data_IF_692172439870
#
_entry.id   IF_692172439870
#
_cell.length_a   1.000
_cell.length_b   1.000
_cell.length_c   1.000
_cell.angle_alpha   90.00
_cell.angle_beta   90.00
_cell.angle_gamma   90.00
#
_symmetry.space_group_name_H-M   'P 1'
#
loop_
_entity.id
_entity.type
_entity.pdbx_description
1 polymer ?
#
# COMPACT_ATOMS: atom_id res chain seq x y z
N UNK A 1 20.75 23.35 -4.78
CA UNK A 1 19.99 21.59 -4.13
C UNK A 1 18.54 22.00 -3.83
N UNK A 2 18.04 20.76 -4.49
CA UNK A 2 16.34 21.11 -3.53
C UNK A 2 16.34 19.99 -2.04
N UNK A 3 16.03 20.48 -1.22
CA UNK A 3 16.11 19.47 0.08
C UNK A 3 14.80 19.08 0.42
N UNK A 4 14.21 18.08 0.70
CA UNK A 4 12.44 17.64 0.72
C UNK A 4 12.67 16.91 2.57
N UNK A 5 11.87 17.36 3.32
CA UNK A 5 11.35 16.90 4.57
C UNK A 5 9.95 15.85 4.37
N UNK A 6 9.88 14.28 4.45
CA UNK A 6 8.82 13.61 4.02
C UNK A 6 8.42 13.04 4.94
N UNK A 7 7.19 13.62 5.46
CA UNK A 7 6.24 12.53 7.15
C UNK A 7 5.88 11.67 6.14
N UNK A 8 5.40 10.66 6.57
CA UNK A 8 5.19 9.11 6.45
C UNK A 8 5.04 8.42 7.51
N UNK A 9 4.69 6.83 7.55
CA UNK A 9 4.49 6.53 8.72
C UNK A 9 5.14 5.28 7.90
N UNK A 10 6.30 5.38 9.24
CA UNK A 10 7.84 4.90 9.35
C UNK A 10 7.92 3.91 11.00
N UNK A 11 7.08 3.47 11.50
CA UNK A 11 7.37 3.02 12.80
C UNK A 11 8.20 1.94 12.88
N UNK A 12 9.53 2.63 13.49
CA UNK A 12 10.83 1.49 13.16
C UNK A 12 10.25 0.05 13.63
N UNK A 13 9.93 0.02 15.14
CA UNK A 13 9.57 -1.13 15.51
C UNK A 13 8.57 -2.12 15.36
N UNK A 14 7.93 -1.61 13.77
CA UNK A 14 6.56 -1.70 12.90
C UNK A 14 6.87 -2.22 11.92
N UNK A 15 7.76 -2.85 11.31
CA UNK A 15 7.84 -3.37 10.02
C UNK A 15 6.85 -3.73 8.98
N UNK A 16 6.50 -3.00 8.43
CA UNK A 16 5.06 -3.16 7.51
C UNK A 16 5.75 -2.99 6.14
N UNK A 17 6.41 -4.19 5.46
CA UNK A 17 6.47 -3.71 4.15
C UNK A 17 6.04 -2.95 2.85
N UNK A 18 4.48 -3.09 2.57
CA UNK A 18 3.76 -2.07 2.34
C UNK A 18 4.00 -0.63 2.27
N UNK A 19 4.05 -0.07 3.59
CA UNK A 19 4.48 1.35 4.17
C UNK A 19 6.01 1.95 4.07
N UNK A 20 6.56 0.51 3.63
CA UNK A 20 8.13 1.07 3.78
C UNK A 20 7.91 1.51 2.52
N UNK A 21 7.62 0.15 1.51
CA UNK A 21 7.16 0.40 0.22
C UNK A 21 6.99 1.11 -0.52
N UNK A 22 5.83 2.24 -0.14
CA UNK A 22 4.82 3.31 -0.12
C UNK A 22 6.33 4.72 -0.21
N UNK A 23 7.12 4.78 1.35
CA UNK A 23 7.93 5.82 2.02
C UNK A 23 9.32 5.87 0.74
N UNK A 24 9.68 4.73 0.12
CA UNK A 24 10.70 4.58 -0.84
C UNK A 24 10.63 4.61 -2.05
N UNK A 25 9.24 4.30 -2.41
CA UNK A 25 8.97 4.54 -3.54
C UNK A 25 9.01 6.13 -3.74
N UNK A 26 8.18 7.09 -3.38
CA UNK A 26 8.03 8.56 -2.67
C UNK A 26 9.30 9.17 -3.30
N UNK A 27 10.46 8.31 -2.36
CA UNK A 27 11.63 9.30 -2.01
C UNK A 27 12.35 8.91 -3.50
N UNK A 28 12.36 7.82 -3.96
CA UNK A 28 13.16 7.49 -5.29
C UNK A 28 12.21 8.67 -6.39
N UNK A 29 11.21 8.81 -6.50
CA UNK A 29 10.18 9.59 -7.36
C UNK A 29 10.59 10.47 -7.62
N UNK A 30 10.65 10.99 -6.20
CA UNK A 30 11.39 12.67 -5.92
C UNK A 30 12.72 12.69 -6.53
N UNK A 31 13.67 12.08 -5.55
CA UNK A 31 15.18 11.84 -6.41
C UNK A 31 15.41 12.10 -7.52
N UNK A 32 14.76 11.32 -8.47
CA UNK A 32 14.39 11.23 -10.42
C UNK A 32 14.38 12.80 -10.82
N UNK A 33 13.70 13.50 -10.44
CA UNK A 33 12.92 15.02 -10.72
C UNK A 33 14.01 16.08 -9.86
N UNK A 34 14.02 15.65 -8.81
CA UNK A 34 14.79 17.17 -7.78
C UNK A 34 16.80 16.98 -7.77
N UNK A 35 16.90 17.14 -8.97
CA UNK A 35 18.70 17.02 -8.82
C UNK A 35 19.00 18.65 -9.00
N UNK A 36 20.47 18.80 -8.15
CA UNK A 36 21.01 17.67 -6.78
C UNK A 36 19.97 17.57 -5.55
N UNK A 37 19.80 16.28 -5.01
CA UNK A 37 18.09 16.28 -4.05
C UNK A 37 18.99 15.86 -2.65
N UNK A 38 18.61 15.91 -1.76
CA UNK A 38 18.44 15.96 0.00
C UNK A 38 17.15 15.68 0.05
N UNK A 39 17.02 14.31 0.74
CA UNK A 39 15.82 13.76 1.81
C UNK A 39 16.13 13.61 3.24
N UNK A 40 15.21 13.91 3.93
CA UNK A 40 15.16 14.24 5.09
C UNK A 40 13.79 12.97 5.75
N UNK A 41 13.76 12.11 6.08
CA UNK A 41 12.49 11.44 6.52
C UNK A 41 12.22 11.80 8.10
N UNK A 42 10.79 12.08 7.56
CA UNK A 42 9.91 12.39 9.29
C UNK A 42 8.74 11.25 9.30
N UNK A 43 8.65 10.64 11.16
CA UNK A 43 7.39 10.36 11.04
C UNK A 43 6.08 11.16 11.19
N UNK A 44 4.83 10.79 10.09
CA UNK A 44 3.36 11.17 10.39
C UNK A 44 3.21 11.79 11.96
N UNK A 45 3.63 10.97 12.98
CA UNK A 45 3.09 11.03 14.10
C UNK A 45 3.65 12.16 15.10
N UNK A 46 4.90 12.59 14.39
CA UNK A 46 6.00 13.87 14.44
C UNK A 46 4.98 15.03 14.46
N UNK A 47 3.71 15.23 13.51
CA UNK A 47 2.52 16.31 13.33
C UNK A 47 1.79 16.36 14.07
N UNK A 48 1.44 15.23 15.44
CA UNK A 48 0.63 15.34 16.66
C UNK A 48 1.34 16.65 17.52
N UNK A 49 2.95 16.53 17.47
CA UNK A 49 3.84 16.93 18.61
C UNK A 49 2.75 18.27 19.09
N UNK A 50 2.84 18.68 20.46
CA UNK A 50 2.37 19.32 21.78
C UNK A 50 3.54 20.37 21.68
N UNK A 51 4.86 20.66 21.20
CA UNK A 51 5.96 21.79 21.35
C UNK A 51 6.04 22.27 19.95
N UNK A 52 5.28 22.97 19.27
CA UNK A 52 5.73 23.26 17.59
C UNK A 52 7.01 23.87 17.24
N UNK A 53 7.65 25.03 17.99
CA UNK A 53 8.69 25.51 17.89
C UNK A 53 9.63 25.53 17.37
N UNK A 54 10.31 23.88 17.65
CA UNK A 54 11.66 24.12 17.11
C UNK A 54 11.21 22.94 16.15
N UNK A 55 10.20 22.49 16.37
CA UNK A 55 9.75 21.43 15.03
C UNK A 55 9.78 21.92 13.99
N UNK A 56 9.42 23.45 14.01
CA UNK A 56 8.54 23.84 12.89
C UNK A 56 9.53 24.55 11.56
N UNK A 57 10.78 25.08 13.04
CA UNK A 57 11.84 25.52 12.30
C UNK A 57 12.96 24.27 11.69
N UNK A 58 12.42 23.26 12.16
CA UNK A 58 13.49 22.39 11.32
C UNK A 58 13.14 22.02 10.37
N UNK A 59 11.55 21.94 10.10
CA UNK A 59 11.10 21.72 8.77
C UNK A 59 11.30 22.82 7.56
N UNK A 60 11.42 24.37 8.39
CA UNK A 60 11.21 25.43 7.31
C UNK A 60 13.10 25.26 6.97
N UNK A 61 13.32 24.48 7.44
CA UNK A 61 14.57 24.48 6.66
C UNK A 61 15.29 23.63 5.30
N UNK A 62 13.85 23.19 4.81
CA UNK A 62 14.10 22.34 3.66
C UNK A 62 13.24 23.70 2.62
N UNK A 63 13.43 22.97 1.33
CA UNK A 63 12.88 23.45 0.00
C UNK A 63 11.00 23.33 -0.16
N UNK A 64 10.39 22.02 0.36
CA UNK A 64 9.44 21.26 0.14
C UNK A 64 9.03 20.15 1.71
N UNK A 65 8.30 20.37 2.10
CA UNK A 65 7.27 19.20 2.81
C UNK A 65 6.96 18.90 2.16
N UNK A 66 6.89 17.04 2.20
CA UNK A 66 6.25 16.53 1.54
C UNK A 66 5.07 15.65 2.99
N UNK A 67 4.04 15.20 2.93
CA UNK A 67 3.02 14.72 3.55
C UNK A 67 2.34 13.84 2.78
N UNK A 68 2.84 12.27 3.13
CA UNK A 68 1.80 11.13 2.11
C UNK A 68 2.95 9.79 2.39
N UNK A 69 2.16 8.99 1.58
CA UNK A 69 1.25 8.02 1.19
C UNK A 69 0.70 7.02 2.15
N UNK A 70 -0.16 6.54 1.91
CA UNK A 70 -0.76 5.60 2.59
C UNK A 70 -2.10 6.06 3.50
N UNK A 71 -2.56 5.17 4.44
CA UNK A 71 -4.00 5.45 4.48
C UNK A 71 -3.91 6.50 5.67
N UNK A 72 -3.23 7.85 5.43
CA UNK A 72 -3.43 9.32 6.62
C UNK A 72 -4.42 9.46 6.65
N UNK A 73 -5.01 9.93 6.28
CA UNK A 73 -6.56 10.55 6.34
C UNK A 73 -7.91 9.21 7.18
N UNK A 74 -7.22 9.23 8.14
CA UNK A 74 -8.05 8.17 8.99
C UNK A 74 -7.64 8.63 10.89
N UNK A 75 -8.83 8.31 11.81
CA UNK A 75 -8.54 8.00 12.70
C UNK A 75 -7.51 8.22 13.49
N UNK A 76 -5.90 7.36 13.25
CA UNK A 76 -5.12 6.86 13.81
C UNK A 76 -4.15 7.99 13.39
N UNK A 77 -4.26 8.63 12.74
CA UNK A 77 -3.22 10.07 12.33
C UNK A 77 -3.90 11.50 12.22
N UNK A 78 -4.89 11.76 13.01
CA UNK A 78 -6.00 13.01 12.61
C UNK A 78 -6.41 13.12 13.76
N UNK A 79 -6.68 14.63 14.89
CA UNK A 79 -5.81 15.31 14.17
C UNK A 79 -4.28 15.69 13.81
N UNK A 80 -3.50 16.12 13.20
CA UNK A 80 -2.27 16.48 13.25
C UNK A 80 -2.65 18.39 13.87
N UNK A 81 -1.45 18.38 14.62
CA UNK A 81 -1.85 19.41 15.14
C UNK A 81 -1.90 21.11 14.45
N UNK A 82 -3.07 21.94 14.49
CA UNK A 82 -3.15 23.02 13.57
C UNK A 82 -1.86 23.82 13.79
N UNK A 83 -1.60 23.93 14.74
CA UNK A 83 -0.43 25.07 14.64
C UNK A 83 1.08 24.90 13.90
N UNK A 84 1.59 23.76 14.06
CA UNK A 84 2.50 23.29 13.26
C UNK A 84 2.02 23.35 11.76
N UNK A 85 0.72 22.83 10.98
CA UNK A 85 0.42 22.99 10.07
C UNK A 85 0.23 24.61 9.58
N UNK A 86 0.11 25.49 10.01
CA UNK A 86 -0.42 26.73 9.69
C UNK A 86 1.19 27.31 9.88
N UNK A 87 2.13 26.97 10.53
CA UNK A 87 3.52 27.52 10.73
C UNK A 87 4.11 27.20 9.74
N UNK A 88 3.84 26.01 9.06
CA UNK A 88 5.00 25.27 7.85
C UNK A 88 5.20 26.66 6.75
N UNK A 89 6.03 27.05 6.67
CA UNK A 89 5.81 28.46 5.93
C UNK A 89 6.48 28.07 4.25
N UNK A 90 7.10 26.61 4.29
CA UNK A 90 7.65 26.30 3.19
C UNK A 90 6.51 25.71 2.24
N UNK A 91 6.40 25.34 0.83
CA UNK A 91 5.30 24.17 -0.14
C UNK A 91 5.04 22.83 0.92
N UNK A 92 3.81 22.94 1.25
CA UNK A 92 3.34 21.53 1.60
C UNK A 92 2.45 21.07 0.05
N UNK A 93 3.21 19.47 0.11
CA UNK A 93 2.17 18.76 -0.64
C UNK A 93 2.17 17.24 -0.18
N UNK A 94 1.08 17.44 -0.89
CA UNK A 94 0.20 16.04 0.01
C UNK A 94 0.48 14.86 -1.02
N UNK A 95 0.77 13.84 -0.74
CA UNK A 95 1.61 12.77 -2.21
C UNK A 95 0.80 11.78 -1.67
N UNK A 96 -0.58 11.10 -2.85
CA UNK A 96 -0.54 9.94 -2.90
C UNK A 96 -1.67 9.34 -1.67
N UNK A 97 -2.19 10.49 -0.49
CA UNK A 97 -2.77 10.18 0.35
C UNK A 97 -3.86 8.90 0.42
N UNK A 98 -4.54 8.28 1.30
CA UNK A 98 -5.56 7.47 1.33
C UNK A 98 -6.51 7.69 2.46
N UNK A 99 -7.79 8.09 2.27
CA UNK A 99 -8.83 7.78 3.25
C UNK A 99 -8.84 6.33 3.76
N UNK A 100 -8.69 5.96 4.90
CA UNK A 100 -8.89 4.60 5.63
C UNK A 100 -10.04 4.60 6.51
N UNK A 101 -11.04 3.96 6.52
CA UNK A 101 -12.15 3.48 7.60
C UNK A 101 -12.12 1.80 7.55
N UNK A 102 -11.99 1.53 9.21
CA UNK A 102 -11.74 0.07 8.77
C UNK A 102 -13.34 -0.55 9.11
N UNK A 103 -13.45 -1.44 9.22
CA UNK A 103 -15.24 -1.96 9.29
C UNK A 103 -15.53 -2.03 10.45
N UNK A 104 -16.70 -0.88 11.49
CA UNK A 104 -17.04 -1.09 12.36
C UNK A 104 -16.53 0.15 13.03
N UNK A 105 -15.27 1.05 12.19
CA UNK A 105 -15.18 2.77 12.75
C UNK A 105 -16.45 3.23 12.51
N UNK A 106 -16.14 4.19 13.24
CA UNK A 106 -17.06 5.72 13.68
C UNK A 106 -16.99 6.19 12.40
N UNK A 107 -17.24 7.23 12.06
CA UNK A 107 -16.76 8.39 11.37
C UNK A 107 -15.78 9.35 11.87
N UNK A 108 -15.22 9.69 10.95
CA UNK A 108 -14.39 10.66 11.41
C UNK A 108 -15.01 11.74 12.06
N UNK A 109 -14.34 12.56 13.44
CA UNK A 109 -15.13 13.86 13.94
C UNK A 109 -15.06 14.82 13.21
N UNK A 110 -15.33 16.01 13.32
CA UNK A 110 -15.52 16.97 13.14
C UNK A 110 -14.13 18.01 13.31
N UNK A 111 -13.03 17.68 14.07
CA UNK A 111 -12.25 17.98 14.67
C UNK A 111 -11.34 17.35 13.63
N UNK A 112 -11.57 16.10 13.49
CA UNK A 112 -10.32 15.34 12.01
C UNK A 112 -10.90 15.90 10.75
N UNK A 113 -12.04 15.93 10.44
CA UNK A 113 -12.17 16.89 9.57
C UNK A 113 -11.44 18.10 8.93
N UNK A 114 -11.63 19.31 9.99
CA UNK A 114 -11.33 20.51 9.94
C UNK A 114 -9.77 19.79 9.70
N UNK A 115 -8.91 19.31 10.71
CA UNK A 115 -7.67 18.93 10.28
C UNK A 115 -7.19 18.50 8.86
N UNK A 116 -8.25 17.85 8.50
CA UNK A 116 -8.30 17.62 6.67
C UNK A 116 -8.33 18.68 5.90
N UNK A 117 -9.29 19.53 6.05
CA UNK A 117 -9.77 20.82 5.45
C UNK A 117 -8.14 22.11 5.90
N UNK A 118 -7.72 21.67 6.44
CA UNK A 118 -6.45 22.76 6.78
C UNK A 118 -5.18 22.37 6.27
N UNK A 119 -5.23 21.01 5.99
CA UNK A 119 -3.58 20.56 5.61
C UNK A 119 -4.03 20.88 4.03
N UNK A 120 -5.07 20.81 3.68
CA UNK A 120 -5.35 20.67 2.21
C UNK A 120 -5.49 22.06 1.49
N UNK A 121 -6.15 23.10 2.19
CA UNK A 121 -5.79 24.30 2.47
C UNK A 121 -4.30 25.35 2.17
N UNK A 122 -3.90 24.55 3.18
CA UNK A 122 -2.26 24.61 3.20
C UNK A 122 -1.06 24.17 1.88
N UNK A 123 -1.44 22.79 1.65
CA UNK A 123 -0.61 22.47 0.58
C UNK A 123 -1.18 22.83 -0.83
N UNK A 124 0.10 22.88 -1.35
CA UNK A 124 0.00 23.73 -2.61
C UNK A 124 -0.36 22.57 -3.60
N UNK A 125 0.08 21.72 -3.52
CA UNK A 125 -0.10 20.48 -4.26
C UNK A 125 -1.23 18.99 -3.42
N UNK A 126 -2.15 18.27 -4.41
CA UNK A 126 -2.75 17.38 -3.35
C UNK A 126 -2.72 16.49 -4.60
N UNK A 127 -2.04 15.05 -4.30
CA UNK A 127 -2.58 14.35 -4.72
C UNK A 127 -3.02 12.61 -3.68
N UNK A 128 -4.36 12.09 -4.13
CA UNK A 128 -4.84 10.97 -3.55
C UNK A 128 -4.61 9.67 -4.42
N UNK A 129 -4.51 8.12 -3.48
CA UNK A 129 -4.23 7.44 -4.21
C UNK A 129 -4.82 6.42 -4.99
N UNK A 130 -6.47 6.90 -4.76
CA UNK A 130 -7.59 6.49 -4.98
C UNK A 130 -8.97 7.35 -5.18
N UNK A 131 -9.70 7.21 -6.29
CA UNK A 131 -10.63 7.30 -6.49
C UNK A 131 -11.90 7.50 -5.11
N UNK A 132 -11.83 6.52 -4.50
CA UNK A 132 -13.09 6.87 -3.07
C UNK A 132 -12.31 7.68 -2.42
N UNK A 133 -10.88 8.04 -2.07
CA UNK A 133 -10.53 9.71 -1.81
C UNK A 133 -10.46 10.40 -2.00
N UNK A 134 -10.48 10.38 -3.28
CA UNK A 134 -10.29 11.90 -4.36
C UNK A 134 -12.29 12.58 -4.03
N UNK A 135 -13.32 11.18 -4.00
CA UNK A 135 -14.63 11.25 -4.31
C UNK A 135 -15.09 12.04 -2.67
N UNK A 136 -14.69 11.33 -1.60
CA UNK A 136 -14.61 11.99 -0.26
C UNK A 136 -14.14 13.42 -0.10
N UNK A 137 -12.90 13.56 0.03
CA UNK A 137 -12.42 15.13 -0.35
C UNK A 137 -12.97 15.91 -1.15
N UNK A 138 -13.63 15.94 -2.35
CA UNK A 138 -14.64 16.54 -3.32
C UNK A 138 -16.02 16.95 -2.32
N UNK A 139 -15.93 15.61 -1.81
CA UNK A 139 -17.46 15.96 -0.45
C UNK A 139 -17.58 17.09 0.65
N UNK A 140 -16.09 17.25 0.93
CA UNK A 140 -15.36 18.13 1.93
C UNK A 140 -15.36 19.48 1.63
N UNK A 141 -15.53 19.83 -0.02
CA UNK A 141 -15.31 20.91 -0.87
C UNK A 141 -13.98 20.92 -1.66
N UNK A 142 -13.26 20.11 -1.44
CA UNK A 142 -11.89 20.47 -1.67
C UNK A 142 -11.64 19.50 -3.49
N UNK A 143 -11.63 20.11 -4.29
CA UNK A 143 -11.80 19.81 -5.34
C UNK A 143 -10.44 19.69 -6.48
N UNK A 144 -9.43 20.84 -5.98
CA UNK A 144 -8.04 20.61 -6.54
C UNK A 144 -7.14 18.88 -6.18
N UNK A 145 -7.70 17.98 -6.69
CA UNK A 145 -7.27 16.66 -6.18
C UNK A 145 -6.58 15.96 -7.69
N UNK A 146 -5.19 15.52 -7.57
CA UNK A 146 -4.68 14.22 -8.19
C UNK A 146 -5.07 12.90 -7.96
N UNK A 147 -5.91 12.41 -9.04
CA UNK A 147 -5.69 10.48 -8.51
C UNK A 147 -4.92 10.10 -9.36
N UNK A 148 -3.09 9.46 -8.56
CA UNK A 148 -1.83 9.37 -9.25
C UNK A 148 -2.19 7.55 -9.06
N UNK A 149 -2.40 6.98 -7.97
CA UNK A 149 -2.16 5.60 -7.79
C UNK A 149 -1.53 5.34 -6.29
N UNK A 150 -1.57 4.59 -5.92
CA UNK A 150 -0.71 4.47 -4.87
C UNK A 150 0.64 4.22 -5.07
N UNK A 151 1.37 5.06 -4.53
CA UNK A 151 3.06 5.10 -4.97
C UNK A 151 3.75 3.64 -4.97
N UNK A 152 3.16 2.80 -4.22
CA UNK A 152 4.26 1.26 -4.07
C UNK A 152 3.81 0.60 -5.43
N UNK A 153 2.71 0.91 -6.12
CA UNK A 153 2.66 0.61 -7.55
C UNK A 153 4.14 0.51 -8.51
N UNK A 154 4.73 1.87 -7.87
CA UNK A 154 5.47 2.07 -8.83
C UNK A 154 6.95 2.19 -8.30
N UNK A 155 7.27 1.35 -7.34
CA UNK A 155 8.32 0.99 -6.80
C UNK A 155 9.38 0.15 -7.62
N UNK A 156 10.48 0.12 -7.43
CA UNK A 156 11.36 -0.58 -8.35
C UNK A 156 12.10 -1.77 -7.57
N UNK A 157 12.50 -2.88 -8.23
CA UNK A 157 12.78 -4.12 -7.82
C UNK A 157 14.10 -4.21 -7.68
N UNK A 158 14.57 -5.40 -6.57
CA UNK A 158 15.94 -5.58 -6.65
C UNK A 158 15.93 -6.71 -6.53
N UNK A 159 16.35 -7.87 -7.43
CA UNK A 159 17.06 -8.86 -7.40
C UNK A 159 17.68 -9.59 -6.46
N UNK A 160 16.81 -10.83 -5.99
CA UNK A 160 17.26 -11.97 -4.45
C UNK A 160 17.38 -13.10 -4.56
N UNK A 161 18.06 -14.08 -4.40
CA UNK A 161 17.90 -15.36 -4.13
C UNK A 161 17.70 -15.95 -2.83
N UNK A 162 17.09 -15.16 -2.01
CA UNK A 162 16.11 -15.65 -0.59
C UNK A 162 15.27 -16.76 -0.59
N UNK A 163 14.38 -16.43 -1.94
CA UNK A 163 13.69 -17.60 -2.23
C UNK A 163 13.90 -18.41 -3.37
N UNK A 164 14.36 -19.68 -3.21
CA UNK A 164 14.78 -20.55 -3.63
C UNK A 164 13.31 -21.18 -5.09
N UNK A 165 12.85 -20.94 -5.87
CA UNK A 165 11.57 -21.43 -7.01
C UNK A 165 12.31 -22.09 -7.86
N UNK A 166 11.07 -23.26 -7.74
CA UNK A 166 11.16 -24.29 -8.79
C UNK A 166 10.93 -23.67 -10.56
N UNK A 167 11.67 -23.37 -11.25
CA UNK A 167 11.16 -23.37 -12.93
C UNK A 167 9.64 -24.32 -13.25
N UNK A 168 10.14 -25.33 -12.79
CA UNK A 168 9.02 -26.57 -13.31
C UNK A 168 7.65 -26.43 -12.97
N UNK A 169 7.64 -25.47 -11.76
CA UNK A 169 6.45 -25.37 -10.96
C UNK A 169 5.77 -23.87 -11.15
N UNK A 170 4.23 -23.67 -10.69
CA UNK A 170 3.61 -22.83 -11.14
C UNK A 170 3.66 -22.39 -9.80
N UNK A 171 3.77 -21.10 -10.09
CA UNK A 171 4.19 -20.09 -8.57
C UNK A 171 3.03 -19.23 -7.91
N UNK A 172 2.59 -19.78 -6.69
CA UNK A 172 1.21 -18.89 -6.01
C UNK A 172 1.82 -18.38 -4.92
N UNK A 173 1.83 -17.19 -4.74
CA UNK A 173 1.99 -16.13 -3.73
C UNK A 173 0.70 -15.99 -3.09
N UNK A 174 0.69 -16.65 -1.48
CA UNK A 174 -0.47 -15.95 -0.39
C UNK A 174 0.04 -15.12 0.57
N UNK A 175 -0.51 -13.95 0.89
CA UNK A 175 -0.58 -13.26 1.87
C UNK A 175 -2.25 -13.45 2.87
N UNK A 176 -1.79 -13.17 4.60
CA UNK A 176 -2.78 -13.71 5.10
C UNK A 176 -2.77 -12.34 6.12
N UNK A 177 -3.82 -11.69 6.22
CA UNK A 177 -3.99 -10.50 7.11
C UNK A 177 -3.95 -11.39 8.46
N UNK A 178 -2.87 -11.24 9.81
CA UNK A 178 -2.91 -11.66 10.66
C UNK A 178 -3.18 -10.62 12.13
N UNK A 179 -3.28 -9.42 11.76
CA UNK A 179 -3.46 -8.55 12.83
C UNK A 179 -4.29 -8.32 13.54
N UNK A 180 -4.82 -8.10 14.64
CA UNK A 180 -6.31 -8.14 15.75
C UNK A 180 -6.81 -6.74 15.16
N UNK A 181 -6.14 -5.54 14.78
CA UNK A 181 -6.97 -4.47 14.19
C UNK A 181 -6.91 -4.41 12.91
N UNK A 182 -7.27 -5.53 11.88
CA UNK A 182 -7.25 -5.80 10.77
C UNK A 182 -8.32 -6.83 10.48
N UNK A 183 -8.19 -7.81 11.32
CA UNK A 183 -8.54 -9.03 11.34
C UNK A 183 -8.99 -9.51 12.54
N UNK A 184 -10.56 -9.69 13.18
CA UNK A 184 -11.03 -10.36 14.42
C UNK A 184 -10.26 -11.65 14.03
N UNK A 185 -10.29 -11.98 15.50
CA UNK A 185 -9.64 -13.56 15.88
C UNK A 185 -10.77 -14.73 15.69
N UNK A 186 -12.20 -14.34 15.47
CA UNK A 186 -13.45 -15.63 15.06
C UNK A 186 -12.77 -15.12 13.49
N UNK A 187 -12.84 -14.50 12.47
CA UNK A 187 -12.36 -15.06 10.94
C UNK A 187 -10.90 -15.13 10.56
N UNK A 188 -9.72 -15.32 11.94
CA UNK A 188 -8.39 -15.49 11.58
C UNK A 188 -8.26 -17.05 11.53
N UNK A 189 -8.47 -17.80 12.52
CA UNK A 189 -8.01 -18.94 12.64
C UNK A 189 -9.01 -20.16 11.39
N UNK A 190 -10.48 -19.61 11.49
CA UNK A 190 -10.97 -20.01 10.06
C UNK A 190 -10.32 -19.71 8.95
N UNK A 191 -9.94 -18.81 8.14
CA UNK A 191 -9.49 -18.10 7.22
C UNK A 191 -8.43 -18.58 6.68
N UNK A 192 -7.27 -19.30 7.89
CA UNK A 192 -6.19 -19.86 7.63
C UNK A 192 -6.20 -21.26 7.21
N UNK A 193 -7.05 -21.90 7.62
CA UNK A 193 -7.50 -23.04 7.53
C UNK A 193 -8.13 -23.00 5.52
N UNK A 194 -9.04 -22.55 5.96
CA UNK A 194 -9.38 -22.32 4.13
C UNK A 194 -8.77 -21.51 3.33
N UNK A 195 -7.50 -21.47 3.33
CA UNK A 195 -6.30 -21.16 2.60
C UNK A 195 -5.45 -22.02 2.69
N UNK A 196 -5.25 -22.86 3.25
CA UNK A 196 -4.40 -24.29 3.40
C UNK A 196 -4.94 -24.93 2.42
N UNK A 197 -6.49 -25.22 3.13
CA UNK A 197 -7.21 -26.12 1.89
C UNK A 197 -7.05 -25.74 0.45
N UNK A 198 -7.75 -24.75 -0.12
CA UNK A 198 -7.14 -24.35 -0.90
C UNK A 198 -6.10 -24.50 -1.68
N UNK A 199 -4.77 -24.06 -0.84
CA UNK A 199 -3.41 -24.35 -1.51
C UNK A 199 -3.05 -25.63 -1.99
N UNK A 200 -3.77 -26.56 -1.20
CA UNK A 200 -3.51 -27.95 -1.39
C UNK A 200 -4.03 -28.66 -2.26
N UNK A 201 -5.04 -28.08 -2.90
CA UNK A 201 -5.92 -27.89 -3.87
C UNK A 201 -4.96 -27.52 -4.95
N UNK A 202 -4.43 -26.09 -4.73
CA UNK A 202 -4.04 -25.92 -6.13
C UNK A 202 -2.38 -26.63 -6.24
N UNK A 203 -2.07 -27.20 -5.18
CA UNK A 203 -0.67 -27.62 -5.20
C UNK A 203 -1.11 -28.60 -6.35
N UNK A 204 -1.96 -29.32 -5.91
CA UNK A 204 -2.12 -30.81 -6.87
C UNK A 204 -2.74 -30.75 -7.86
N UNK A 205 -3.35 -29.75 -7.95
CA UNK A 205 -3.97 -29.50 -9.61
C UNK A 205 -3.22 -28.75 -10.65
N UNK A 206 -2.82 -27.68 -9.86
CA UNK A 206 -1.50 -27.12 -11.13
C UNK A 206 -0.06 -27.29 -11.00
N UNK A 207 0.26 -28.47 -10.38
CA UNK A 207 1.54 -28.49 -10.00
C UNK A 207 1.93 -27.16 -9.70
N UNK A 208 1.74 -26.50 -8.65
CA UNK A 208 1.80 -25.47 -7.73
C UNK A 208 3.07 -25.68 -6.76
N UNK A 209 3.65 -24.54 -6.46
CA UNK A 209 4.19 -24.28 -5.44
C UNK A 209 3.73 -23.18 -4.51
N UNK A 210 3.53 -22.89 -3.25
CA UNK A 210 3.44 -22.05 -2.40
C UNK A 210 4.16 -21.05 -1.79
N UNK A 211 4.50 -19.77 -1.78
CA UNK A 211 5.20 -19.08 -1.31
C UNK A 211 4.48 -18.02 -0.65
N UNK A 212 4.37 -18.17 0.98
CA UNK A 212 4.01 -17.00 1.72
C UNK A 212 4.75 -15.93 1.57
N UNK A 213 4.21 -14.69 1.29
CA UNK A 213 4.89 -13.23 1.27
C UNK A 213 4.45 -12.78 2.40
N UNK A 214 5.76 -12.52 3.23
CA UNK A 214 5.52 -12.01 4.95
C UNK A 214 5.35 -10.05 4.29
N UNK A 215 4.33 -9.85 5.12
CA UNK A 215 5.08 -8.05 5.19
C UNK A 215 4.70 -7.65 6.41
N UNK A 216 4.73 -8.40 6.87
CA UNK A 216 4.83 -8.41 9.11
C UNK A 216 5.34 -9.34 9.39
N UNK A 217 6.11 -9.04 10.97
CA UNK A 217 6.77 -10.27 11.42
C UNK A 217 5.80 -10.80 11.92
N UNK A 218 4.32 -10.81 12.54
CA UNK A 218 3.28 -11.15 13.11
C UNK A 218 2.81 -12.79 12.43
N UNK A 219 3.64 -11.98 10.97
CA UNK A 219 2.47 -13.14 9.74
C UNK A 219 3.03 -14.87 9.87
N UNK A 220 4.61 -14.66 10.51
CA UNK A 220 5.31 -16.15 11.04
C UNK A 220 4.20 -16.72 11.93
N UNK A 221 3.72 -16.34 12.54
CA UNK A 221 2.47 -17.14 13.65
C UNK A 221 1.25 -18.20 12.28
N UNK A 222 0.85 -17.12 11.18
CA UNK A 222 0.19 -17.72 10.29
C UNK A 222 0.98 -18.69 9.51
N UNK A 223 2.45 -18.72 9.33
CA UNK A 223 3.33 -19.49 8.82
C UNK A 223 3.30 -21.39 9.03
N UNK A 224 3.44 -20.77 10.76
CA UNK A 224 3.88 -22.07 11.33
C UNK A 224 2.37 -22.84 11.20
N UNK A 225 0.99 -21.65 11.85
CA UNK A 225 -0.31 -22.88 11.53
C UNK A 225 -0.10 -23.56 10.39
N UNK A 226 0.15 -23.16 9.30
CA UNK A 226 -0.14 -23.58 7.50
C UNK A 226 1.15 -24.97 8.11
N UNK A 227 2.24 -24.86 8.37
CA UNK A 227 3.05 -25.99 8.28
C UNK A 227 2.78 -27.11 9.38
N UNK A 228 2.20 -26.64 10.34
CA UNK A 228 1.46 -27.44 11.18
C UNK A 228 -0.01 -28.29 10.93
N UNK A 229 -0.17 -27.86 9.58
CA UNK A 229 -1.22 -28.30 8.89
C UNK A 229 -0.45 -29.54 7.88
N UNK A 230 0.82 -29.44 7.50
CA UNK A 230 1.38 -30.16 6.74
C UNK A 230 1.38 -29.13 5.22
N UNK A 231 1.34 -28.01 5.14
CA UNK A 231 1.25 -27.58 3.92
C UNK A 231 2.47 -26.97 3.52
N UNK A 232 3.29 -27.71 2.59
CA UNK A 232 4.54 -27.68 2.27
C UNK A 232 4.72 -25.76 1.20
N UNK A 233 4.92 -25.29 2.18
CA UNK A 233 5.27 -23.97 1.88
C UNK A 233 6.75 -22.99 2.05
N UNK A 234 6.94 -22.01 1.08
CA UNK A 234 8.35 -21.32 1.19
C UNK A 234 8.02 -20.22 1.79
N UNK A 235 9.01 -19.81 2.00
CA UNK A 235 8.41 -17.76 3.14
C UNK A 235 9.65 -17.08 2.29
N UNK A 236 8.86 -15.93 2.06
CA UNK A 236 9.30 -14.79 1.67
C UNK A 236 9.54 -13.75 2.39
N UNK A 237 10.65 -13.52 3.26
CA UNK A 237 10.58 -12.69 4.35
C UNK A 237 11.97 -11.58 3.70
N UNK A 238 11.58 -10.42 3.30
CA UNK A 238 12.93 -9.62 2.78
C UNK A 238 12.94 -8.10 3.54
N UNK A 239 12.21 -8.24 4.92
CA UNK A 239 12.19 -6.89 5.74
C UNK A 239 13.85 -6.68 6.17
N UNK A 240 13.63 -5.07 6.11
CA UNK A 240 12.74 -4.26 5.95
C UNK A 240 13.12 -3.65 4.22
N UNK A 241 13.48 -4.66 3.39
CA UNK A 241 13.83 -4.51 2.35
C UNK A 241 12.81 -4.84 1.18
N UNK A 242 11.61 -3.57 0.80
CA UNK A 242 10.66 -3.59 -0.18
C UNK A 242 10.87 -4.00 -1.57
N UNK A 243 12.29 -3.61 -2.35
CA UNK A 243 12.52 -3.70 -3.42
C UNK A 243 12.56 -4.98 -3.64
N UNK A 244 13.42 -6.06 -3.05
CA UNK A 244 13.41 -7.44 -2.89
C UNK A 244 12.31 -8.11 -3.04
N UNK A 245 11.16 -7.45 -2.03
CA UNK A 245 9.35 -7.96 -1.83
C UNK A 245 9.25 -8.27 -3.32
N UNK A 246 9.19 -6.73 -3.49
CA UNK A 246 8.72 -6.33 -5.02
C UNK A 246 9.39 -6.99 -6.40
N UNK A 247 10.15 -7.84 -6.19
CA UNK A 247 11.21 -8.86 -7.12
C UNK A 247 10.76 -10.51 -6.91
N UNK A 248 10.47 -10.48 -5.50
CA UNK A 248 9.40 -11.93 -5.69
C UNK A 248 8.21 -12.11 -6.16
N UNK A 249 7.49 -10.61 -5.94
CA UNK A 249 5.57 -10.63 -6.19
C UNK A 249 6.03 -10.63 -7.99
N UNK A 250 7.20 -10.27 -8.89
CA UNK A 250 7.17 -10.20 -9.93
C UNK A 250 7.44 -11.73 -10.28
N UNK A 251 7.79 -12.59 -9.84
CA UNK A 251 7.98 -14.13 -10.19
C UNK A 251 6.89 -14.85 -9.81
N UNK A 252 5.80 -14.10 -9.27
CA UNK A 252 4.58 -14.83 -9.01
C UNK A 252 3.96 -15.08 -10.05
N UNK A 253 3.12 -16.40 -10.35
CA UNK A 253 2.32 -16.42 -11.74
C UNK A 253 0.42 -15.88 -11.04
N UNK A 254 0.14 -16.37 -9.39
CA UNK A 254 -1.01 -15.63 -9.27
C UNK A 254 -0.31 -15.07 -7.94
N UNK A 255 -0.95 -14.08 -7.24
CA UNK A 255 -1.41 -13.94 -5.71
C UNK A 255 -2.63 -14.09 -5.36
N UNK A 256 -2.66 -14.95 -4.14
CA UNK A 256 -3.91 -14.64 -3.27
C UNK A 256 -3.56 -13.84 -2.16
N UNK A 257 -3.90 -12.64 -1.92
CA UNK A 257 -3.59 -12.01 -0.77
C UNK A 257 -5.06 -10.90 0.03
N UNK A 258 -4.82 -10.77 1.14
CA UNK A 258 -4.97 -10.24 2.32
C UNK A 258 -4.67 -8.96 2.21
N UNK A 259 -3.87 -8.57 2.40
CA UNK A 259 -3.17 -7.54 2.90
C UNK A 259 -3.23 -6.51 1.98
N UNK A 260 -3.93 -5.14 1.86
CA UNK A 260 -3.95 -4.23 0.66
C UNK A 260 -2.77 -4.47 0.03
N UNK A 261 -1.35 -3.70 0.44
CA UNK A 261 -0.05 -3.96 0.17
C UNK A 261 0.36 -5.22 -0.71
N UNK A 262 0.02 -6.32 -0.77
CA UNK A 262 0.18 -7.24 -1.11
C UNK A 262 -0.68 -7.54 -2.95
N UNK A 263 -1.80 -6.76 -2.83
CA UNK A 263 -2.48 -6.60 -4.12
C UNK A 263 -1.86 -5.05 -5.09
N UNK A 264 -1.42 -4.35 -4.19
CA UNK A 264 -0.59 -3.13 -4.80
C UNK A 264 0.40 -3.71 -5.36
N UNK A 265 1.42 -4.87 -4.55
CA UNK A 265 2.42 -5.26 -5.00
C UNK A 265 2.73 -5.95 -6.19
N UNK A 266 1.36 -6.89 -5.96
CA UNK A 266 1.16 -7.79 -7.36
C UNK A 266 0.76 -6.83 -8.94
N UNK A 267 -0.03 -5.85 -8.16
CA UNK A 267 -0.82 -5.07 -9.48
C UNK A 267 0.54 -4.53 -10.20
N UNK A 268 1.40 -3.96 -8.96
CA UNK A 268 2.62 -2.75 -9.76
C UNK A 268 3.80 -4.22 -10.41
N UNK A 269 3.87 -5.54 -9.86
CA UNK A 269 4.70 -6.03 -11.02
C UNK A 269 4.19 -6.49 -12.03
N UNK A 270 2.74 -6.65 -12.33
CA UNK A 270 1.97 -6.81 -13.05
C UNK A 270 1.25 -8.57 -12.88
N UNK A 271 1.39 -8.96 -11.94
CA UNK A 271 0.97 -10.15 -11.29
C UNK A 271 -0.29 -10.77 -10.84
N UNK A 272 -1.22 -11.51 -11.72
CA UNK A 272 -2.58 -11.59 -11.45
C UNK A 272 -3.37 -11.56 -10.04
N UNK A 273 -4.26 -11.28 -9.44
CA UNK A 273 -4.20 -11.17 -7.79
C UNK A 273 -5.63 -11.86 -7.98
N UNK A 274 -6.46 -12.41 -6.54
CA UNK A 274 -7.45 -13.02 -5.80
C UNK A 274 -6.81 -11.86 -4.38
N UNK A 275 -8.18 -10.80 -4.37
CA UNK A 275 -7.97 -10.68 -3.16
C UNK A 275 -8.97 -10.78 -1.89
N UNK A 276 -8.85 -11.86 -1.19
CA UNK A 276 -9.46 -11.96 0.06
C UNK A 276 -9.86 -10.81 1.17
N UNK A 277 -11.11 -9.75 0.87
CA UNK A 277 -10.89 -8.68 1.13
C UNK A 277 -11.41 -8.63 3.02
N UNK A 278 -11.17 -8.11 3.56
CA UNK A 278 -11.34 -7.65 5.40
C UNK A 278 -11.69 -6.36 5.57
N UNK A 279 -11.22 -5.58 4.75
CA UNK A 279 -11.68 -3.82 4.97
C UNK A 279 -12.51 -3.37 3.75
N UNK A 280 -12.76 -1.88 3.47
CA UNK A 280 -13.32 -1.18 2.31
C UNK A 280 -11.99 -1.09 1.41
N UNK A 281 -11.13 -0.91 1.78
CA UNK A 281 -9.56 -0.21 1.15
C UNK A 281 -9.50 -1.61 -0.18
N UNK A 282 -9.75 -2.71 0.38
CA UNK A 282 -9.01 -3.63 -0.08
C UNK A 282 -10.25 -4.04 -1.70
N UNK A 283 -11.57 -3.71 -1.31
CA UNK A 283 -12.95 -3.44 -2.42
C UNK A 283 -12.03 -2.13 -3.22
N UNK A 284 -12.19 -0.57 -2.76
CA UNK A 284 -12.03 0.36 -3.42
C UNK A 284 -10.55 0.07 -4.32
N UNK A 285 -9.36 -0.70 -4.06
CA UNK A 285 -8.09 -0.72 -4.34
C UNK A 285 -8.84 -1.72 -6.20
N UNK A 286 -9.54 -3.20 -5.49
CA UNK A 286 -9.61 -3.85 -6.83
C UNK A 286 -10.11 -3.19 -7.47
N UNK A 287 -11.40 -2.83 -7.43
CA UNK A 287 -12.43 -1.63 -8.21
C UNK A 287 -11.31 -0.67 -9.16
N UNK A 288 -10.58 0.11 -8.49
CA UNK A 288 -9.47 1.00 -9.01
C UNK A 288 -8.81 0.28 -10.13
N UNK A 289 -8.64 -1.26 -9.84
CA UNK A 289 -7.78 -1.55 -10.65
C UNK A 289 -8.55 -2.63 -12.05
N UNK A 290 -9.79 -2.53 -12.08
CA UNK A 290 -10.52 -3.55 -12.89
C UNK A 290 -10.77 -4.42 -12.31
N UNK A 291 -10.50 -5.06 -11.19
CA UNK A 291 -10.80 -6.57 -10.88
C UNK A 291 -11.70 -6.88 -9.64
N UNK A 292 -12.37 -6.29 -9.50
CA UNK A 292 -13.34 -6.13 -8.35
C UNK A 292 -14.24 -7.46 -8.70
N UNK A 293 -14.37 -8.08 -9.48
CA UNK A 293 -14.96 -9.86 -9.42
C UNK A 293 -14.04 -10.68 -9.17
N UNK A 294 -12.74 -9.97 -8.74
CA UNK A 294 -11.78 -11.31 -7.90
C UNK A 294 -11.36 -10.95 -6.57
N UNK A 295 -12.71 -10.19 -5.92
CA UNK A 295 -12.78 -10.07 -4.27
C UNK A 295 -13.68 -10.78 -4.24
N UNK A 296 -12.90 -11.61 -2.73
CA UNK A 296 -13.63 -12.58 -2.03
C UNK A 296 -13.75 -11.58 -0.82
N UNK A 297 -14.99 -11.64 -0.22
CA UNK A 297 -15.32 -11.10 1.26
C UNK A 297 -14.89 -11.79 2.50
N UNK A 298 -14.05 -11.44 2.95
CA UNK A 298 -13.35 -12.15 4.32
C UNK A 298 -14.75 -13.33 5.36
N UNK A 299 -15.80 -12.95 5.22
CA UNK A 299 -17.16 -13.31 6.20
C UNK A 299 -17.42 -14.69 5.43
N UNK A 300 -17.57 -14.41 3.99
CA UNK A 300 -18.10 -16.12 2.88
C UNK A 300 -16.70 -16.57 2.54
N UNK A 301 -15.37 -16.23 3.00
CA UNK A 301 -14.27 -16.64 2.07
C UNK A 301 -14.35 -18.41 2.38
N UNK A 302 -14.23 -19.88 1.64
CA UNK A 302 -14.28 -20.59 1.86
C UNK A 302 -13.19 -21.65 1.15
N UNK A 303 -12.85 -22.71 0.68
CA UNK A 303 -11.86 -23.11 0.39
C UNK A 303 -12.49 -23.14 -1.27
N UNK A 304 -13.64 -23.85 -1.09
CA UNK A 304 -14.14 -23.52 -2.67
C UNK A 304 -14.44 -22.23 -3.55
N UNK A 305 -14.42 -20.95 -3.08
CA UNK A 305 -14.66 -20.10 -3.67
C UNK A 305 -13.09 -19.19 -3.91
N UNK A 306 -12.30 -19.88 -2.59
CA UNK A 306 -10.60 -19.21 -3.18
C UNK A 306 -10.48 -20.16 -4.05
N UNK A 307 -10.22 -21.40 -4.29
CA UNK A 307 -10.28 -22.09 -5.60
C UNK A 307 -10.99 -21.67 -6.97
N UNK A 308 -12.15 -21.38 -6.80
CA UNK A 308 -12.84 -20.81 -8.04
C UNK A 308 -11.82 -19.70 -8.85
N UNK A 309 -12.56 -19.00 -7.87
CA UNK A 309 -11.58 -17.23 -8.21
C UNK A 309 -10.15 -17.68 -8.77
N UNK A 310 -9.74 -18.10 -8.05
CA UNK A 310 -7.74 -18.29 -8.00
C UNK A 310 -7.69 -19.34 -9.64
N UNK A 311 -8.95 -20.18 -9.89
CA UNK A 311 -8.83 -20.77 -11.07
C UNK A 311 -8.79 -20.07 -12.38
N UNK A 312 -10.13 -19.51 -12.15
CA UNK A 312 -10.33 -18.42 -13.65
C UNK A 312 -9.76 -17.13 -13.63
N UNK A 313 -9.17 -16.77 -12.36
CA UNK A 313 -8.12 -15.67 -12.39
C UNK A 313 -6.44 -16.12 -12.98
N UNK A 314 -6.12 -17.17 -12.74
CA UNK A 314 -4.64 -18.57 -13.30
C UNK A 314 -5.50 -18.17 -15.16
N UNK A 315 -6.81 -19.14 -15.11
CA UNK A 315 -7.02 -18.72 -17.00
C UNK A 315 -6.57 -17.46 -17.62
N UNK A 316 -7.52 -16.58 -16.86
CA UNK A 316 -7.31 -15.07 -17.57
C UNK A 316 -6.24 -14.63 -17.23
N UNK A 317 -4.68 -14.70 -16.96
CA UNK A 317 -3.81 -14.02 -16.66
C UNK A 317 -3.23 -13.34 -17.72
N UNK A 318 -2.99 -14.08 -18.88
CA UNK A 318 -2.94 -13.05 -20.41
C UNK A 318 -3.63 -11.94 -20.55
N UNK A 319 -4.65 -11.45 -20.21
CA UNK A 319 -5.68 -10.61 -20.56
C UNK A 319 -5.55 -9.63 -19.42
N UNK A 320 -5.37 -9.88 -17.98
CA UNK A 320 -5.20 -9.64 -16.78
C UNK A 320 -3.71 -8.82 -16.69
N UNK A 321 -2.35 -9.52 -17.18
CA UNK A 321 -1.03 -8.78 -16.92
C UNK A 321 -1.41 -7.79 -18.40
N UNK A 322 -2.07 -8.30 -19.35
CA UNK A 322 -2.02 -6.66 -20.52
C UNK A 322 -2.79 -5.85 -19.74
N UNK A 323 -3.85 -5.62 -19.28
CA UNK A 323 -5.07 -4.74 -18.60
C UNK A 323 -3.75 -4.21 -17.35
N UNK A 324 -3.69 -4.50 -16.86
CA UNK A 324 -2.35 -4.00 -15.89
C UNK A 324 -1.34 -3.53 -16.27
N UNK A 325 -0.61 -3.71 -17.02
CA UNK A 325 0.19 -2.73 -17.79
C UNK A 325 -0.13 -1.95 -18.66
N UNK A 326 -2.01 -1.81 -19.43
CA UNK A 326 -2.19 -0.54 -20.32
C UNK A 326 -2.68 0.48 -18.76
N UNK A 327 -3.22 0.02 -17.40
CA UNK A 327 -3.44 0.98 -16.60
C UNK A 327 -2.15 1.51 -15.80
N UNK A 328 -1.43 0.53 -15.51
CA UNK A 328 0.12 1.51 -14.80
C UNK A 328 1.02 2.13 -15.42
N UNK A 329 0.61 1.89 -17.25
CA UNK A 329 1.36 3.08 -18.02
C UNK A 329 0.62 4.62 -17.87
N UNK A 330 -0.70 4.60 -17.84
CA UNK A 330 -2.03 5.89 -17.36
C UNK A 330 -1.53 6.36 -16.24
N UNK A 331 -1.39 5.41 -15.11
CA UNK A 331 -0.91 5.97 -13.40
C UNK A 331 0.67 7.25 -14.19
N UNK A 332 1.26 6.24 -14.80
CA UNK A 332 2.65 6.56 -14.72
C UNK A 332 2.59 8.31 -15.23
N UNK A 333 1.88 8.32 -16.31
CA UNK A 333 1.37 9.53 -17.20
C UNK A 333 1.08 10.63 -15.66
N UNK A 334 0.16 10.13 -14.80
CA UNK A 334 -0.20 10.86 -13.70
C UNK A 334 0.66 11.20 -12.68
N UNK A 335 1.42 10.02 -12.79
CA UNK A 335 2.86 10.48 -11.63
C UNK A 335 4.04 11.64 -11.95
N UNK A 336 3.91 11.18 -13.47
CA UNK A 336 4.76 11.82 -14.28
C UNK A 336 4.55 13.80 -14.13
N UNK A 337 3.34 13.64 -14.38
CA UNK A 337 2.38 15.38 -14.58
C UNK A 337 2.97 15.40 -13.08
N UNK A 338 2.34 14.84 -12.15
CA UNK A 338 2.13 15.34 -11.03
C UNK A 338 3.34 16.25 -10.28
N UNK A 339 4.95 15.23 -10.69
CA UNK A 339 6.09 15.01 -9.55
C UNK A 339 6.29 16.46 -10.73
N UNK A 340 6.16 16.81 -12.59
CA UNK A 340 6.36 18.16 -12.86
C UNK A 340 5.76 19.30 -12.17
N UNK A 341 4.71 19.59 -11.81
CA UNK A 341 4.28 20.27 -10.73
C UNK A 341 5.43 20.65 -9.67
N UNK A 342 5.33 19.11 -9.04
CA UNK A 342 6.19 19.49 -7.52
C UNK A 342 7.41 20.36 -7.60
N UNK A 343 8.45 19.44 -8.99
CA UNK A 343 9.82 20.52 -9.65
C UNK A 343 10.01 21.93 -9.72
N UNK A 344 8.48 22.44 -10.05
CA UNK A 344 8.45 24.37 -10.21
C UNK A 344 8.49 24.50 -8.87
N UNK A 345 8.38 24.00 -7.99
CA UNK A 345 7.92 24.06 -6.12
C UNK A 345 8.99 24.38 -5.76
N UNK A 346 10.16 24.22 -5.94
CA UNK A 346 11.87 23.85 -5.68
C UNK A 346 12.54 25.31 -6.49
N UNK A 347 11.82 25.86 -7.56
CA UNK A 347 12.93 26.63 -8.49
C UNK A 347 12.38 27.82 -8.04
N UNK A 348 11.46 28.28 -6.98
CA UNK A 348 10.80 29.29 -6.87
C UNK A 348 11.25 29.90 -5.25
#
# INVERSE_FOLDING_TARGET
MSSVIHFCRREEDFYNIGEIAIAYSIRDMLRSRLKPFTYTPGEIKELENPQPTEFVETINQHDICVIGGGGLYSKFFLPMNAQIIKSIEIPIVLYGIGYLRNLGDNELTQEQIESIRLLNVRAKLTSVRDEYTCKFLRNLGISDVHVIGDPAIFLDSEETSQVVLDDSKIKIGINVACHYWALYPKYLYPIIDEYTKACEFLINHLNAEIVYLAHHPDEHHVVEIMRKKKLPLKVADTSPNPYKMKFIYGKMDLVIGMMMHSTVLAFGSGTPIVNVAYDAKNYNFMEFIGQKDKVIDVRNADQENIKEVSLRTFDDSKNIKRDFRALKRELWTRQEEFLTKISKLSTN
#
